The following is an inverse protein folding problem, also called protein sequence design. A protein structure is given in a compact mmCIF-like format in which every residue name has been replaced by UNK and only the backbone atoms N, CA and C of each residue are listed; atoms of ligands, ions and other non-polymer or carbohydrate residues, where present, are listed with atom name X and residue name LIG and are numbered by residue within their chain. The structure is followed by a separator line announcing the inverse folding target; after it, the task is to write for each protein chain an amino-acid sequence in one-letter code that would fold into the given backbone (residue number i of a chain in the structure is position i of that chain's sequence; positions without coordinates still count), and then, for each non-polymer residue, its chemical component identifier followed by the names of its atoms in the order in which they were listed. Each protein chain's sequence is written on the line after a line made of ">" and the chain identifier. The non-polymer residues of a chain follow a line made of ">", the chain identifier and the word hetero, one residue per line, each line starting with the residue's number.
data_IF_313308397639
#
_entry.id   IF_313308397639
#
_cell.length_a   1.000
_cell.length_b   1.000
_cell.length_c   1.000
_cell.angle_alpha   90.00
_cell.angle_beta   90.00
_cell.angle_gamma   90.00
#
_symmetry.space_group_name_H-M   'P 1'
#
loop_
_entity.id
_entity.type
_entity.pdbx_description
1 polymer ?
#
# COMPACT_ATOMS: atom_id res chain seq x y z
N UNK A 1 31.03 54.76 -32.79
CA UNK A 1 31.22 53.48 -31.94
C UNK A 1 30.18 52.69 -31.39
N UNK A 2 29.81 52.02 -32.12
CA UNK A 2 29.04 50.92 -31.83
C UNK A 2 29.20 50.28 -30.80
N UNK A 3 28.98 50.17 -29.68
CA UNK A 3 29.34 49.30 -28.09
C UNK A 3 28.37 47.78 -28.72
N UNK A 4 29.07 46.73 -28.85
CA UNK A 4 28.19 45.69 -28.76
C UNK A 4 28.22 45.11 -27.81
N UNK A 5 27.21 45.03 -26.68
CA UNK A 5 27.02 44.46 -25.35
C UNK A 5 27.00 42.45 -25.55
N UNK A 6 28.11 41.84 -25.32
CA UNK A 6 28.77 40.89 -25.54
C UNK A 6 27.42 39.54 -24.38
N UNK A 7 26.92 40.35 -23.72
CA UNK A 7 26.53 39.88 -22.61
C UNK A 7 24.96 38.98 -22.71
N UNK A 8 24.10 38.95 -23.66
CA UNK A 8 23.09 38.49 -23.55
C UNK A 8 23.20 36.91 -24.16
N UNK A 9 23.67 36.41 -25.17
CA UNK A 9 23.82 35.23 -25.52
C UNK A 9 24.42 34.17 -24.62
N UNK A 10 25.72 34.56 -23.79
CA UNK A 10 26.11 33.91 -22.65
C UNK A 10 25.49 33.55 -21.06
N UNK A 11 24.18 34.47 -20.87
CA UNK A 11 23.38 34.52 -19.68
C UNK A 11 22.22 33.87 -20.66
N UNK A 12 21.81 33.17 -21.76
CA UNK A 12 20.96 32.60 -21.73
C UNK A 12 21.48 30.84 -21.62
N UNK A 13 22.76 30.87 -22.23
CA UNK A 13 23.23 29.56 -22.12
C UNK A 13 23.72 28.97 -20.55
N UNK A 14 23.85 30.00 -20.03
CA UNK A 14 24.08 29.21 -18.70
C UNK A 14 22.75 29.52 -17.52
N UNK A 15 21.79 30.30 -18.07
CA UNK A 15 20.83 29.61 -17.38
C UNK A 15 20.08 28.38 -18.11
N UNK A 16 20.14 27.69 -19.62
CA UNK A 16 19.47 26.74 -20.02
C UNK A 16 20.57 25.67 -19.29
N UNK A 17 21.63 25.70 -18.91
CA UNK A 17 22.54 24.90 -17.92
C UNK A 17 22.22 24.21 -17.09
N UNK A 18 21.91 25.64 -15.92
CA UNK A 18 21.34 24.80 -14.71
C UNK A 18 19.92 24.99 -14.61
N UNK A 19 19.09 25.60 -15.36
CA UNK A 19 17.42 24.75 -15.72
C UNK A 19 16.87 23.43 -15.86
N UNK A 20 17.82 23.06 -17.10
CA UNK A 20 17.13 22.00 -17.72
C UNK A 20 17.71 20.50 -17.19
N UNK A 21 18.87 20.29 -16.08
CA UNK A 21 19.22 19.55 -15.09
C UNK A 21 18.25 19.57 -14.04
N UNK A 22 17.96 20.47 -13.32
CA UNK A 22 16.81 20.98 -12.39
C UNK A 22 15.77 20.29 -12.47
N UNK A 23 15.34 20.98 -13.73
CA UNK A 23 14.08 20.38 -14.41
C UNK A 23 13.92 19.21 -14.61
N UNK A 24 14.53 17.98 -14.87
CA UNK A 24 15.21 16.70 -14.90
C UNK A 24 14.91 15.71 -14.02
N UNK A 25 15.93 16.69 -12.60
CA UNK A 25 15.76 16.13 -11.28
C UNK A 25 14.31 16.23 -10.58
N UNK A 26 13.69 17.02 -11.04
CA UNK A 26 12.42 17.37 -10.80
C UNK A 26 11.81 16.07 -11.28
N UNK A 27 11.20 16.36 -12.28
CA UNK A 27 10.46 15.03 -13.27
C UNK A 27 11.01 13.69 -12.37
N UNK A 28 12.19 13.22 -12.26
CA UNK A 28 12.85 11.91 -11.57
C UNK A 28 12.16 11.51 -10.81
N UNK A 29 11.81 13.04 -9.69
CA UNK A 29 11.65 12.88 -8.43
C UNK A 29 10.35 12.73 -8.22
N UNK A 30 9.30 13.29 -8.98
CA UNK A 30 7.90 12.99 -9.39
C UNK A 30 7.60 11.79 -9.72
N UNK A 31 8.49 10.74 -10.88
CA UNK A 31 7.95 9.89 -11.02
C UNK A 31 8.47 8.91 -10.21
N UNK A 32 9.62 8.59 -9.29
CA UNK A 32 10.01 8.16 -8.46
C UNK A 32 8.70 8.06 -7.07
N UNK A 33 8.33 9.10 -6.76
CA UNK A 33 6.49 9.23 -5.81
C UNK A 33 5.77 8.82 -6.22
N UNK A 34 5.38 8.59 -7.47
CA UNK A 34 4.14 8.14 -8.10
C UNK A 34 4.36 6.13 -8.12
N UNK A 35 5.64 5.97 -8.09
CA UNK A 35 5.49 4.30 -8.35
C UNK A 35 5.83 3.64 -6.83
N UNK A 36 6.18 4.67 -6.07
CA UNK A 36 6.20 4.44 -4.53
C UNK A 36 4.49 4.43 -4.11
N UNK A 37 3.86 5.49 -4.29
CA UNK A 37 2.64 5.62 -4.49
C UNK A 37 1.79 4.29 -4.71
N UNK A 38 2.35 3.87 -5.71
CA UNK A 38 1.12 3.22 -6.84
C UNK A 38 1.44 1.43 -5.90
N UNK A 39 2.66 1.47 -5.15
CA UNK A 39 2.98 0.24 -4.47
C UNK A 39 2.56 0.57 -3.64
N UNK A 40 2.15 1.48 -2.48
CA UNK A 40 1.29 1.41 -1.26
C UNK A 40 0.20 1.24 -1.57
N UNK A 41 -0.59 1.48 -2.20
CA UNK A 41 -1.51 1.60 -2.71
C UNK A 41 -1.69 -0.53 -3.03
N UNK A 42 -1.21 -0.57 -3.99
CA UNK A 42 -1.45 -2.19 -4.18
C UNK A 42 -1.40 -3.07 -3.09
N UNK A 43 -0.30 -2.46 -2.50
CA UNK A 43 -0.12 -3.33 -0.74
C UNK A 43 -0.95 -3.49 -0.01
N UNK A 44 -1.65 -2.19 0.19
CA UNK A 44 -3.26 -1.62 0.99
C UNK A 44 -4.15 -2.25 0.18
N UNK A 45 -4.47 -2.24 -0.79
CA UNK A 45 -5.47 -3.46 -1.24
C UNK A 45 -5.31 -4.74 -0.97
N UNK A 46 -4.15 -5.53 -1.11
CA UNK A 46 -3.59 -6.86 -1.09
C UNK A 46 -3.76 -6.97 0.95
N UNK A 47 -3.52 -6.05 1.60
CA UNK A 47 -3.37 -6.19 3.01
C UNK A 47 -5.13 -6.47 3.02
N UNK A 48 -6.15 -5.35 2.76
CA UNK A 48 -7.19 -5.33 3.28
C UNK A 48 -8.05 -6.32 2.58
N UNK A 49 -7.90 -7.33 1.61
CA UNK A 49 -8.59 -8.58 0.68
C UNK A 49 -8.34 -9.44 1.43
N UNK A 50 -6.78 -9.80 2.44
CA UNK A 50 -6.71 -10.74 3.01
C UNK A 50 -7.08 -10.11 4.35
N UNK A 51 -7.28 -8.98 5.09
CA UNK A 51 -7.53 -9.50 5.76
C UNK A 51 -9.68 -9.37 6.28
N UNK A 52 -10.23 -8.70 5.27
CA UNK A 52 -11.56 -9.97 4.70
C UNK A 52 -11.46 -11.17 4.98
N UNK A 53 -10.51 -12.06 3.62
CA UNK A 53 -10.96 -12.79 3.28
C UNK A 53 -10.84 -13.81 4.92
N UNK A 54 -10.21 -13.41 5.62
CA UNK A 54 -9.40 -14.30 6.99
C UNK A 54 -10.57 -13.84 7.79
N UNK A 55 -11.31 -12.93 8.20
CA UNK A 55 -12.32 -12.19 8.79
C UNK A 55 -13.39 -13.00 8.54
N UNK A 56 -13.86 -13.27 7.21
CA UNK A 56 -14.90 -14.55 7.19
C UNK A 56 -14.69 -15.86 7.05
N UNK A 57 -13.53 -16.36 7.67
CA UNK A 57 -13.29 -17.90 7.94
C UNK A 57 -13.77 -18.03 9.36
N UNK A 58 -15.39 -18.37 9.64
CA UNK A 58 -15.97 -18.86 10.78
C UNK A 58 -16.21 -20.29 10.74
N UNK A 59 -16.16 -20.77 12.08
CA UNK A 59 -16.41 -22.10 12.51
C UNK A 59 -17.77 -22.50 13.07
N UNK A 60 -18.48 -22.90 12.12
CA UNK A 60 -19.82 -23.55 12.67
C UNK A 60 -19.65 -24.64 13.85
N UNK A 61 -19.85 -24.43 15.18
CA UNK A 61 -19.82 -25.24 15.98
C UNK A 61 -20.94 -26.24 15.71
N UNK A 62 -21.26 -27.80 16.19
CA UNK A 62 -22.47 -28.54 16.12
C UNK A 62 -23.42 -28.02 16.90
N UNK A 63 -23.73 -27.06 18.07
CA UNK A 63 -24.50 -26.64 18.83
C UNK A 63 -25.03 -25.22 18.33
N UNK A 64 -24.62 -24.84 16.94
CA UNK A 64 -24.87 -23.66 16.31
C UNK A 64 -24.42 -22.27 16.30
N UNK A 65 -23.38 -22.77 17.45
CA UNK A 65 -22.76 -21.56 18.55
C UNK A 65 -21.44 -21.04 16.68
N UNK A 66 -21.52 -20.07 16.54
CA UNK A 66 -20.20 -19.06 15.48
C UNK A 66 -18.91 -19.24 16.48
N UNK A 67 -18.20 -20.11 16.47
CA UNK A 67 -16.85 -19.40 16.49
C UNK A 67 -15.99 -18.98 15.87
N UNK A 68 -15.45 -17.24 16.00
CA UNK A 68 -15.20 -16.54 15.16
C UNK A 68 -13.63 -17.19 15.49
N UNK A 69 -13.13 -17.12 14.15
CA UNK A 69 -11.61 -17.61 13.52
C UNK A 69 -11.62 -19.37 13.44
N UNK A 70 -12.01 -19.91 12.82
CA UNK A 70 -11.39 -20.82 12.18
C UNK A 70 -9.65 -20.89 11.94
N UNK A 71 -9.14 -22.14 12.46
CA UNK A 71 -7.61 -21.97 12.24
C UNK A 71 -6.87 -21.97 10.79
N UNK A 72 -7.77 -21.72 10.01
CA UNK A 72 -7.43 -21.32 8.71
C UNK A 72 -7.79 -19.94 8.35
N UNK A 73 -8.06 -18.76 9.23
CA UNK A 73 -8.02 -17.47 9.03
C UNK A 73 -7.06 -17.19 8.28
N UNK A 74 -5.72 -17.51 9.35
CA UNK A 74 -4.47 -16.54 9.05
C UNK A 74 -3.65 -17.36 7.65
N UNK A 75 -4.05 -18.69 7.47
CA UNK A 75 -3.83 -19.40 6.10
C UNK A 75 -4.55 -18.79 5.09
N UNK A 76 -5.88 -18.68 5.05
CA UNK A 76 -6.43 -18.06 4.16
C UNK A 76 -6.17 -16.46 3.78
N UNK A 77 -6.10 -15.58 5.06
CA UNK A 77 -5.57 -14.57 4.53
C UNK A 77 -3.83 -14.26 4.40
N UNK A 78 -3.17 -14.87 4.53
CA UNK A 78 -1.79 -15.24 3.85
C UNK A 78 -1.94 -15.86 2.91
N UNK A 79 -2.72 -16.32 1.70
CA UNK A 79 -2.48 -16.78 0.68
C UNK A 79 -3.25 -16.02 -0.24
N UNK A 80 -4.06 -15.18 0.22
CA UNK A 80 -4.94 -13.92 -0.69
C UNK A 80 -3.61 -12.41 -0.51
N UNK A 81 -3.61 -12.92 0.13
CA UNK A 81 -2.10 -11.54 0.77
C UNK A 81 -0.35 -11.85 -0.88
N UNK A 82 -0.51 -13.16 -0.40
CA UNK A 82 0.59 -13.71 -1.53
C UNK A 82 -0.44 -13.45 -3.03
N UNK A 83 -1.16 -13.55 -3.22
CA UNK A 83 -1.45 -13.67 -4.77
C UNK A 83 -1.71 -12.46 -5.38
N UNK A 84 -2.02 -11.14 -4.12
CA UNK A 84 -2.58 -10.65 -4.70
C UNK A 84 -1.08 -9.15 -4.42
N UNK A 85 -0.38 -9.10 -3.53
CA UNK A 85 0.87 -8.29 -2.97
C UNK A 85 1.51 -7.92 -4.15
N UNK A 86 2.26 -6.87 -4.18
CA UNK A 86 3.10 -6.24 -5.28
C UNK A 86 4.63 -7.40 -4.75
N UNK A 87 5.65 -7.39 -5.53
CA UNK A 87 6.68 -8.49 -5.07
C UNK A 87 7.64 -7.50 -4.26
N UNK A 88 7.80 -6.34 -4.03
CA UNK A 88 8.42 -5.13 -3.78
C UNK A 88 7.80 -5.48 -2.03
N UNK A 89 6.47 -6.10 -1.65
CA UNK A 89 6.04 -6.00 -0.42
C UNK A 89 6.21 -7.56 0.21
N UNK A 90 6.16 -6.99 1.27
CA UNK A 90 6.30 -8.31 2.33
C UNK A 90 5.10 -8.44 3.80
N UNK A 91 4.61 -9.72 3.44
CA UNK A 91 3.90 -9.59 4.82
C UNK A 91 4.40 -9.34 6.30
N UNK A 92 4.06 -8.70 7.35
CA UNK A 92 4.92 -8.75 8.76
C UNK A 92 4.11 -9.29 9.68
N UNK A 93 2.94 -9.86 9.09
CA UNK A 93 2.16 -10.41 9.98
C UNK A 93 0.51 -10.68 10.22
N UNK A 94 -0.17 -11.50 10.63
CA UNK A 94 -1.67 -11.67 10.52
C UNK A 94 -1.96 -11.60 12.02
N UNK A 95 -2.93 -11.47 12.53
CA UNK A 95 -3.67 -11.39 13.66
C UNK A 95 -5.24 -11.55 13.58
N UNK A 96 -5.53 -12.75 13.51
CA UNK A 96 -7.13 -12.66 13.64
C UNK A 96 -7.88 -12.75 15.44
N UNK A 97 -9.32 -11.71 15.73
CA UNK A 97 -9.30 -12.02 16.78
C UNK A 97 -10.09 -10.94 17.21
N UNK A 98 -10.88 -10.18 18.33
CA UNK A 98 -11.95 -9.24 18.95
C UNK A 98 -10.93 -8.07 18.80
N UNK A 99 -11.34 -7.32 17.60
CA UNK A 99 -11.04 -6.20 17.75
C UNK A 99 -12.49 -5.38 17.65
N UNK A 100 -12.06 -4.28 19.09
CA UNK A 100 -13.40 -3.61 19.39
C UNK A 100 -14.78 -4.19 19.64
N UNK A 101 -14.74 -5.60 20.05
CA UNK A 101 -15.46 -6.40 20.54
C UNK A 101 -16.00 -6.96 19.09
N UNK A 102 -15.51 -7.00 18.01
CA UNK A 102 -16.46 -7.49 16.57
C UNK A 102 -15.26 -8.48 16.40
N UNK A 103 -15.35 -9.89 15.38
CA UNK A 103 -14.77 -10.49 14.81
C UNK A 103 -13.72 -9.77 13.54
N UNK A 104 -12.51 -9.59 13.85
CA UNK A 104 -11.71 -8.68 12.44
C UNK A 104 -10.55 -9.81 12.46
N UNK A 105 -10.23 -9.35 11.47
CA UNK A 105 -8.29 -10.17 11.37
C UNK A 105 -7.87 -8.89 11.10
N UNK A 106 -6.57 -8.87 11.41
CA UNK A 106 -5.77 -7.78 10.97
C UNK A 106 -4.12 -8.25 10.32
N UNK A 107 -3.76 -7.29 8.79
CA UNK A 107 -3.15 -7.62 8.38
C UNK A 107 -1.99 -6.55 8.64
N UNK A 108 -0.47 -6.62 8.99
CA UNK A 108 0.36 -5.70 8.79
C UNK A 108 1.50 -6.38 7.70
N UNK A 109 1.31 -5.30 6.40
CA UNK A 109 2.49 -5.51 5.60
C UNK A 109 3.66 -4.50 5.49
N UNK A 110 4.25 -4.47 5.07
CA UNK A 110 5.46 -3.30 4.43
C UNK A 110 6.13 -3.48 3.15
N UNK A 111 5.90 -2.31 2.33
CA UNK A 111 6.54 -2.32 0.85
C UNK A 111 7.69 -1.25 0.95
N UNK A 112 8.43 -1.93 -0.15
CA UNK A 112 9.91 -0.84 -0.37
C UNK A 112 9.53 -0.14 -1.29
N UNK A 113 10.13 1.45 -0.76
CA UNK A 113 9.73 2.14 -1.81
C UNK A 113 10.41 2.26 -3.21
N UNK A 114 10.30 3.32 -4.18
CA UNK A 114 11.40 2.92 -5.21
C UNK A 114 12.62 3.07 -5.91
N UNK A 115 13.24 4.03 -4.96
CA UNK A 115 14.75 3.82 -4.35
C UNK A 115 15.24 4.37 -5.55
N UNK A 116 14.99 5.40 -6.53
CA UNK A 116 15.84 6.02 -7.57
C UNK A 116 16.42 6.62 -7.66
N UNK A 117 15.75 7.98 -6.53
CA UNK A 117 16.15 9.08 -6.66
C UNK A 117 16.38 9.45 -4.96
N UNK A 118 15.52 9.15 -4.27
CA UNK A 118 15.30 9.37 -2.80
C UNK A 118 16.10 7.86 -2.38
N UNK A 119 16.23 7.77 -1.30
CA UNK A 119 16.67 6.41 -0.13
C UNK A 119 15.65 5.22 -0.02
N UNK A 120 16.06 4.44 -0.66
CA UNK A 120 14.82 2.93 -0.37
C UNK A 120 14.52 2.87 1.04
N UNK A 121 13.26 3.06 1.30
CA UNK A 121 12.66 2.99 2.84
C UNK A 121 11.93 1.93 2.61
N UNK A 122 11.41 1.32 3.81
CA UNK A 122 10.07 0.37 4.10
C UNK A 122 8.93 1.29 4.67
N UNK A 123 7.79 0.98 4.31
CA UNK A 123 6.10 1.62 4.62
C UNK A 123 5.62 0.70 5.02
N UNK A 124 5.21 1.00 6.16
CA UNK A 124 4.42 -0.03 6.85
C UNK A 124 2.62 0.37 6.37
N UNK A 125 2.12 -0.80 6.05
CA UNK A 125 0.82 -0.75 6.03
C UNK A 125 0.19 -1.70 6.93
N UNK A 126 -1.05 -1.58 6.95
CA UNK A 126 -1.96 -2.13 8.60
C UNK A 126 -3.34 -1.90 8.00
N UNK A 127 -3.98 -3.47 7.78
CA UNK A 127 -5.42 -3.37 7.34
C UNK A 127 -5.93 -4.00 8.29
N UNK A 128 -7.47 -3.70 8.73
CA UNK A 128 -8.42 -4.71 9.62
C UNK A 128 -9.47 -4.90 8.32
N UNK A 129 -10.29 -6.11 8.17
CA UNK A 129 -10.81 -6.64 7.85
C UNK A 129 -12.08 -7.17 8.89
N UNK A 130 -13.42 -6.83 9.31
CA UNK A 130 -14.24 -6.90 9.83
C UNK A 130 -15.18 -8.31 9.28
N UNK A 131 -15.67 -9.16 10.32
CA UNK A 131 -16.96 -10.24 9.36
C UNK A 131 -18.16 -9.61 9.29
N UNK A 132 -18.70 -9.60 8.19
CA UNK A 132 -19.73 -8.65 7.43
C UNK A 132 -20.50 -10.22 7.89
N UNK A 133 -21.43 -9.47 8.90
CA UNK A 133 -23.05 -10.59 9.24
C UNK A 133 -23.78 -10.21 7.68
N UNK A 134 -24.55 -11.32 7.27
CA UNK A 134 -25.48 -11.26 6.24
C UNK A 134 -26.29 -10.34 7.07
N UNK A 135 -27.12 -9.12 6.12
CA UNK A 135 -27.90 -8.62 6.23
C UNK A 135 -28.78 -9.73 5.93
N UNK A 136 -30.00 -10.62 7.04
CA UNK A 136 -30.73 -10.95 6.81
C UNK A 136 -32.33 -10.17 6.76
N UNK A 137 -32.98 -9.91 5.65
CA UNK A 137 -33.89 -8.79 5.37
C UNK A 137 -35.04 -9.04 6.00
N UNK A 138 -35.19 -10.01 6.91
CA UNK A 138 -35.90 -10.11 7.90
C UNK A 138 -36.64 -8.81 9.11
N UNK A 139 -35.96 -7.87 8.76
CA UNK A 139 -36.19 -6.64 9.77
C UNK A 139 -37.56 -5.27 8.74
N UNK A 140 -38.55 -5.90 8.10
CA UNK A 140 -39.46 -5.44 7.85
C UNK A 140 -40.59 -5.83 8.58
#
# INVERSE_FOLDING_TARGET
>A
MVTVRPTEKGQATALFAVVVPVTVLFFLGVIDYMITNARVMETVAAADLAAHAGAQQINLLPDGTIEPFSSQASVVATSFFAAQAPPEASLGGISCGLIQERPACRVSARVRSAGWLLPETWINVNAVGYLAYGVTEDDQ
#
